data_IF_422520420077
#
_entry.id   IF_422520420077
#
_cell.length_a   1.000
_cell.length_b   1.000
_cell.length_c   1.000
_cell.angle_alpha   90.00
_cell.angle_beta   90.00
_cell.angle_gamma   90.00
#
_symmetry.space_group_name_H-M   'P 1'
#
loop_
_entity.id
_entity.type
_entity.pdbx_description
1 polymer ?
#
# COMPACT_ATOMS: atom_id res chain seq x y z
N UNK A 1 -18.95 2.63 -37.74
CA UNK A 1 -18.81 1.49 -36.83
C UNK A 1 -17.97 0.48 -37.18
N UNK A 2 -16.60 0.35 -35.80
CA UNK A 2 -15.73 -0.37 -35.56
C UNK A 2 -16.04 -1.78 -34.94
N UNK A 3 -16.36 -2.89 -35.71
CA UNK A 3 -16.29 -3.99 -34.94
C UNK A 3 -14.42 -4.12 -34.22
N UNK A 4 -15.11 -4.02 -32.42
CA UNK A 4 -13.97 -5.02 -32.28
C UNK A 4 -13.38 -5.86 -31.88
N UNK A 5 -12.44 -5.87 -32.53
CA UNK A 5 -11.93 -7.37 -32.95
C UNK A 5 -11.34 -8.23 -31.76
N UNK A 6 -10.91 -7.91 -30.38
CA UNK A 6 -10.93 -8.19 -29.29
C UNK A 6 -11.37 -8.48 -28.35
N UNK A 7 -12.77 -8.76 -28.29
CA UNK A 7 -13.59 -9.32 -27.38
C UNK A 7 -14.02 -10.87 -27.85
N UNK A 8 -13.68 -11.72 -26.76
CA UNK A 8 -13.94 -13.08 -27.30
C UNK A 8 -15.38 -13.77 -27.82
N UNK A 9 -15.36 -14.72 -28.47
CA UNK A 9 -16.65 -14.88 -29.16
C UNK A 9 -17.54 -15.31 -28.20
N UNK A 10 -18.41 -15.46 -28.22
CA UNK A 10 -19.91 -15.93 -27.46
C UNK A 10 -19.38 -17.70 -27.43
N UNK A 11 -19.59 -18.50 -26.39
CA UNK A 11 -19.31 -19.55 -26.85
C UNK A 11 -17.65 -19.96 -26.13
N UNK A 12 -16.80 -18.97 -25.81
CA UNK A 12 -15.40 -19.33 -25.15
C UNK A 12 -15.29 -20.04 -23.66
N UNK A 13 -14.99 -20.66 -23.50
CA UNK A 13 -14.54 -21.50 -22.32
C UNK A 13 -13.17 -20.59 -21.66
N UNK A 14 -13.59 -20.16 -20.36
CA UNK A 14 -12.52 -19.47 -19.84
C UNK A 14 -12.21 -20.05 -18.48
N UNK A 15 -10.95 -20.31 -18.30
CA UNK A 15 -10.02 -21.30 -17.45
C UNK A 15 -10.25 -20.02 -15.98
N UNK A 16 -10.51 -20.11 -15.07
CA UNK A 16 -10.16 -19.22 -13.95
C UNK A 16 -9.45 -19.94 -13.00
N UNK A 17 -7.93 -19.75 -13.29
CA UNK A 17 -6.76 -20.27 -12.27
C UNK A 17 -6.51 -20.10 -11.09
N UNK A 18 -7.18 -20.68 -10.17
CA UNK A 18 -6.18 -20.25 -8.71
C UNK A 18 -5.04 -21.18 -8.97
N UNK A 19 -3.46 -20.63 -9.15
CA UNK A 19 -2.42 -21.41 -9.12
C UNK A 19 -2.02 -22.53 -7.96
N UNK A 20 -2.10 -23.72 -8.46
CA UNK A 20 -1.28 -24.53 -7.69
C UNK A 20 -0.47 -25.41 -8.96
N UNK A 21 0.81 -25.27 -8.98
CA UNK A 21 1.72 -25.95 -9.81
C UNK A 21 1.55 -27.73 -9.42
N UNK A 22 1.37 -28.47 -10.14
CA UNK A 22 1.76 -29.94 -9.48
C UNK A 22 2.16 -30.70 -10.87
N UNK A 23 3.44 -30.76 -10.39
CA UNK A 23 4.36 -31.36 -11.82
C UNK A 23 3.61 -33.10 -11.92
N UNK A 24 2.89 -32.99 -13.13
CA UNK A 24 3.14 -34.34 -13.23
C UNK A 24 3.24 -34.94 -14.97
N UNK A 25 3.92 -35.73 -15.64
CA UNK A 25 3.97 -35.70 -16.84
C UNK A 25 2.76 -36.57 -17.70
N UNK A 26 1.90 -35.97 -18.35
CA UNK A 26 0.66 -36.76 -18.76
C UNK A 26 0.59 -35.93 -20.45
N UNK A 27 0.27 -36.52 -21.26
CA UNK A 27 0.28 -36.54 -22.76
C UNK A 27 -0.51 -35.29 -23.43
N UNK A 28 0.44 -34.46 -23.98
CA UNK A 28 -0.24 -33.46 -24.77
C UNK A 28 -0.90 -33.25 -25.81
N UNK A 29 -2.52 -33.55 -25.64
CA UNK A 29 -3.73 -33.01 -26.54
C UNK A 29 -3.25 -31.32 -27.53
N UNK A 30 -3.62 -31.61 -28.95
CA UNK A 30 -3.45 -30.12 -29.61
C UNK A 30 -5.03 -30.05 -29.79
N UNK A 31 -5.09 -28.51 -29.14
CA UNK A 31 -6.36 -28.10 -29.80
C UNK A 31 -5.86 -26.56 -29.55
N UNK A 32 -5.95 -25.73 -30.78
CA UNK A 32 -5.55 -24.41 -30.80
C UNK A 32 -6.76 -23.33 -30.06
N UNK A 33 -6.38 -23.65 -28.68
CA UNK A 33 -7.03 -22.51 -27.94
C UNK A 33 -6.10 -21.53 -27.53
N UNK A 34 -6.68 -20.04 -27.53
CA UNK A 34 -5.97 -18.85 -27.51
C UNK A 34 -5.79 -18.80 -25.87
N UNK A 35 -4.68 -18.56 -25.27
CA UNK A 35 -4.38 -18.18 -23.82
C UNK A 35 -4.10 -17.53 -23.29
N UNK A 36 -6.03 -16.76 -23.10
CA UNK A 36 -5.89 -15.28 -22.33
C UNK A 36 -5.81 -15.90 -20.96
N UNK A 37 -4.28 -15.47 -20.61
CA UNK A 37 -4.08 -15.07 -19.09
C UNK A 37 -4.02 -13.59 -18.76
N UNK A 38 -5.12 -12.98 -18.62
CA UNK A 38 -5.43 -11.72 -17.29
C UNK A 38 -4.75 -11.65 -16.41
N UNK A 39 -3.55 -11.68 -16.03
CA UNK A 39 -2.68 -10.80 -14.58
C UNK A 39 -2.18 -9.67 -15.60
N UNK A 40 -2.61 -8.85 -15.18
CA UNK A 40 -2.58 -7.41 -15.29
C UNK A 40 -2.40 -6.43 -14.01
N UNK A 41 -1.82 -5.73 -13.13
CA UNK A 41 -1.23 -4.63 -12.46
C UNK A 41 -2.24 -3.71 -12.07
N UNK A 42 -1.23 -3.52 -10.71
CA UNK A 42 -1.66 -2.52 -9.62
C UNK A 42 0.00 -1.61 -9.17
N UNK A 43 -0.47 -0.90 -8.35
CA UNK A 43 0.97 0.14 -8.02
C UNK A 43 0.81 -0.26 -6.55
N UNK A 44 2.04 -0.61 -6.59
CA UNK A 44 2.34 -0.14 -4.79
C UNK A 44 3.82 0.49 -4.37
N UNK A 45 3.26 1.69 -3.85
CA UNK A 45 4.20 2.59 -3.11
C UNK A 45 5.81 1.82 -2.61
N UNK A 46 6.85 1.84 -2.97
CA UNK A 46 7.66 1.25 -2.08
C UNK A 46 8.76 2.40 -1.53
N UNK A 47 9.50 1.90 -0.75
CA UNK A 47 10.28 2.87 0.17
C UNK A 47 11.44 3.94 -0.82
N UNK A 48 11.73 5.09 -0.49
CA UNK A 48 13.30 5.49 -1.32
C UNK A 48 14.30 4.86 -1.52
N UNK A 49 14.56 4.70 -2.71
CA UNK A 49 16.17 4.15 -2.94
C UNK A 49 17.12 4.93 -2.36
N UNK A 50 18.38 4.62 -2.33
CA UNK A 50 19.87 5.51 -1.80
C UNK A 50 19.63 6.83 -2.84
N UNK A 51 18.84 6.67 -3.54
CA UNK A 51 18.99 8.72 -4.62
C UNK A 51 17.40 8.83 -4.64
N UNK A 52 16.60 8.84 -3.13
CA UNK A 52 15.50 9.22 -2.71
C UNK A 52 14.31 9.51 -3.22
N UNK A 53 14.83 7.83 -4.59
CA UNK A 53 14.17 8.08 -5.88
C UNK A 53 12.45 6.95 -5.17
N UNK A 54 11.29 7.82 -4.87
CA UNK A 54 9.78 6.66 -4.84
C UNK A 54 9.91 6.66 -6.36
N UNK A 55 9.96 4.87 -6.63
CA UNK A 55 9.52 4.17 -7.59
C UNK A 55 8.01 3.71 -7.45
N UNK A 56 7.27 3.70 -7.87
CA UNK A 56 5.94 3.11 -8.09
C UNK A 56 6.30 1.66 -8.47
N UNK A 57 6.77 0.96 -8.16
CA UNK A 57 6.94 -0.51 -8.95
C UNK A 57 6.02 -1.46 -8.40
N UNK A 58 5.08 -1.76 -9.44
CA UNK A 58 4.36 -3.04 -10.15
C UNK A 58 4.57 -4.11 -8.85
N UNK A 59 2.99 -4.56 -8.82
CA UNK A 59 2.87 -5.81 -7.98
C UNK A 59 2.18 -6.58 -9.38
N UNK A 60 2.35 -7.81 -9.77
CA UNK A 60 2.04 -8.42 -11.24
C UNK A 60 0.57 -8.92 -10.67
N UNK A 61 -0.34 -8.78 -9.66
CA UNK A 61 -1.23 -9.37 -9.13
C UNK A 61 -2.75 -9.06 -9.18
N UNK A 62 -3.00 -7.55 -9.48
CA UNK A 62 -3.93 -7.21 -9.08
C UNK A 62 -4.31 -6.32 -10.37
N UNK A 63 -5.73 -6.23 -10.25
CA UNK A 63 -6.80 -5.68 -11.46
C UNK A 63 -5.98 -4.38 -12.28
N UNK A 64 -6.03 -4.00 -13.15
CA UNK A 64 -5.99 -2.40 -13.54
C UNK A 64 -7.41 -1.94 -13.43
N UNK A 65 -7.46 -0.82 -12.68
CA UNK A 65 -8.98 -0.41 -12.82
C UNK A 65 -9.15 0.31 -14.18
N UNK A 66 -10.19 -0.29 -15.07
CA UNK A 66 -10.35 -0.34 -16.28
C UNK A 66 -11.10 0.87 -16.91
N UNK A 67 -9.65 1.88 -16.77
CA UNK A 67 -10.35 3.13 -17.74
C UNK A 67 -10.28 2.99 -19.24
N UNK A 68 -10.83 1.52 -19.58
CA UNK A 68 -11.20 1.14 -21.49
C UNK A 68 -12.48 0.42 -20.99
N UNK A 69 -12.94 0.70 -22.12
CA UNK A 69 -14.39 -0.19 -22.97
C UNK A 69 -14.30 -1.19 -22.51
N UNK A 70 -15.01 -1.86 -21.75
CA UNK A 70 -15.45 -3.31 -21.78
C UNK A 70 -16.18 -3.87 -20.57
N UNK A 71 -16.71 -5.04 -21.01
CA UNK A 71 -17.69 -6.26 -19.91
C UNK A 71 -16.08 -6.90 -18.52
N UNK A 72 -16.60 -7.16 -17.81
CA UNK A 72 -15.86 -7.87 -16.79
C UNK A 72 -16.31 -8.32 -15.54
N UNK A 73 -16.36 -9.47 -15.30
CA UNK A 73 -16.67 -10.54 -14.19
C UNK A 73 -15.82 -10.57 -12.89
N UNK A 74 -16.16 -10.71 -11.84
CA UNK A 74 -15.36 -10.63 -10.62
C UNK A 74 -15.78 -11.95 -10.19
N UNK A 75 -14.71 -12.65 -10.17
CA UNK A 75 -14.59 -14.13 -9.38
C UNK A 75 -15.32 -14.38 -8.07
N UNK A 76 -15.67 -15.19 -7.44
CA UNK A 76 -16.36 -15.09 -5.77
C UNK A 76 -15.06 -15.64 -5.40
N UNK A 77 -14.76 -15.08 -4.01
CA UNK A 77 -13.97 -15.60 -2.99
C UNK A 77 -14.34 -16.82 -2.54
N UNK A 78 -14.07 -18.21 -2.67
CA UNK A 78 -14.25 -19.16 -1.86
C UNK A 78 -13.74 -19.03 -0.38
N UNK A 79 -14.67 -19.14 0.68
CA UNK A 79 -14.26 -18.84 2.35
C UNK A 79 -13.57 -20.73 2.57
N UNK A 80 -13.48 -21.41 1.68
CA UNK A 80 -13.34 -22.67 1.93
C UNK A 80 -11.83 -22.89 1.59
N UNK A 81 -10.92 -22.18 1.00
CA UNK A 81 -9.69 -22.47 0.60
C UNK A 81 -8.52 -23.39 1.91
N UNK A 82 -9.28 -24.33 2.65
CA UNK A 82 -8.69 -25.28 3.33
C UNK A 82 -9.03 -26.59 2.53
N UNK A 83 -9.97 -26.52 1.94
CA UNK A 83 -10.54 -28.25 1.09
C UNK A 83 -9.92 -28.44 -0.50
N UNK A 84 -9.10 -28.77 -1.13
CA UNK A 84 -8.92 -29.13 -1.95
C UNK A 84 -10.02 -28.42 -3.50
N UNK A 85 -10.27 -27.15 -3.43
CA UNK A 85 -11.02 -27.00 -4.75
C UNK A 85 -10.32 -27.65 -5.90
N UNK A 86 -11.24 -28.66 -6.78
CA UNK A 86 -10.57 -28.83 -7.71
C UNK A 86 -10.81 -27.95 -9.31
N UNK A 87 -10.55 -27.14 -9.88
CA UNK A 87 -10.40 -26.51 -10.67
C UNK A 87 -11.81 -26.53 -11.52
N UNK A 88 -12.48 -25.59 -11.27
CA UNK A 88 -13.76 -25.42 -12.48
C UNK A 88 -13.90 -24.38 -13.33
N UNK A 89 -13.99 -25.02 -14.34
CA UNK A 89 -13.75 -24.66 -15.54
C UNK A 89 -15.88 -24.15 -16.22
N UNK A 90 -15.52 -22.55 -16.31
CA UNK A 90 -16.95 -22.24 -16.38
C UNK A 90 -17.22 -21.57 -18.34
N UNK A 91 -18.33 -21.54 -18.63
CA UNK A 91 -18.75 -20.75 -20.02
C UNK A 91 -18.66 -19.34 -19.25
N UNK A 92 -18.01 -18.00 -20.52
CA UNK A 92 -18.19 -17.18 -20.34
C UNK A 92 -19.57 -16.55 -20.24
N UNK A 93 -20.13 -17.77 -20.88
CA UNK A 93 -21.18 -16.82 -21.15
C UNK A 93 -22.41 -16.93 -19.57
N UNK A 94 -21.97 -18.20 -19.04
CA UNK A 94 -22.41 -18.66 -17.99
C UNK A 94 -22.54 -17.76 -16.81
N UNK A 95 -21.33 -16.73 -16.41
CA UNK A 95 -20.71 -15.82 -15.88
C UNK A 95 -21.58 -14.81 -15.49
N UNK A 96 -22.67 -14.59 -14.45
CA UNK A 96 -23.31 -13.60 -14.19
C UNK A 96 -22.39 -12.38 -13.40
N UNK A 97 -22.38 -10.87 -13.54
CA UNK A 97 -22.06 -9.85 -12.59
C UNK A 97 -22.49 -10.20 -11.55
N UNK A 98 -21.19 -10.15 -10.55
CA UNK A 98 -21.62 -10.20 -9.24
C UNK A 98 -21.78 -8.62 -8.46
N UNK A 99 -21.45 -7.70 -8.91
CA UNK A 99 -22.32 -6.48 -8.82
C UNK A 99 -22.82 -5.98 -10.01
N UNK A 100 -23.65 -4.76 -9.76
CA UNK A 100 -24.21 -4.19 -10.97
C UNK A 100 -23.45 -2.92 -11.89
N UNK A 101 -21.95 -2.74 -11.39
CA UNK A 101 -21.40 -1.90 -12.05
C UNK A 101 -20.44 -2.56 -13.28
N UNK A 102 -20.43 -4.30 -12.94
CA UNK A 102 -19.46 -4.70 -13.75
C UNK A 102 -20.60 -4.54 -15.61
N UNK A 103 -21.41 -4.10 -15.27
CA UNK A 103 -22.42 -4.41 -16.78
C UNK A 103 -21.84 -2.76 -17.68
N UNK A 104 -21.51 -2.04 -16.66
CA UNK A 104 -21.70 -0.79 -17.37
C UNK A 104 -20.15 -0.79 -17.63
N UNK A 105 -20.45 -0.57 -19.09
CA UNK A 105 -18.97 -0.08 -20.37
C UNK A 105 -18.29 1.09 -19.94
N UNK A 106 -19.03 2.26 -19.29
CA UNK A 106 -18.23 3.69 -19.08
C UNK A 106 -18.20 4.12 -17.18
N UNK A 107 -17.26 3.74 -16.84
CA UNK A 107 -16.80 4.30 -15.08
C UNK A 107 -16.66 5.32 -15.97
N UNK A 108 -17.76 6.69 -16.14
CA UNK A 108 -17.20 7.84 -16.42
C UNK A 108 -16.18 8.79 -15.44
N UNK A 109 -15.31 10.13 -16.19
CA UNK A 109 -14.83 10.77 -15.05
C UNK A 109 -15.00 11.01 -13.93
N UNK A 110 -16.27 10.39 -12.70
CA UNK A 110 -16.69 10.56 -12.16
C UNK A 110 -15.94 9.75 -10.65
N UNK A 111 -15.15 10.75 -9.47
CA UNK A 111 -14.63 9.80 -8.62
C UNK A 111 -15.80 9.35 -7.45
N UNK A 112 -16.62 9.87 -7.32
CA UNK A 112 -17.83 8.90 -6.75
C UNK A 112 -17.57 7.85 -7.14
N UNK A 113 -17.87 7.53 -8.36
CA UNK A 113 -18.35 6.43 -8.74
C UNK A 113 -16.85 5.51 -8.22
N UNK A 114 -15.58 5.81 -8.84
CA UNK A 114 -14.90 4.76 -8.49
C UNK A 114 -14.83 4.35 -6.96
N UNK A 115 -15.09 5.53 -6.27
CA UNK A 115 -14.98 5.31 -4.65
C UNK A 115 -16.55 4.13 -4.17
N UNK A 116 -17.54 4.56 -4.64
CA UNK A 116 -18.17 3.17 -4.43
C UNK A 116 -18.30 1.85 -5.17
N UNK A 117 -17.44 1.41 -6.57
CA UNK A 117 -16.83 0.57 -6.58
C UNK A 117 -16.19 -0.20 -5.80
N UNK A 118 -14.87 0.94 -5.80
CA UNK A 118 -13.97 0.52 -4.47
C UNK A 118 -14.88 -0.04 -2.85
N UNK A 119 -15.73 0.71 -2.19
CA UNK A 119 -16.01 0.10 -1.19
C UNK A 119 -17.07 -1.31 -1.08
N UNK A 120 -17.89 -1.56 -2.57
CA UNK A 120 -18.72 -2.79 -2.46
C UNK A 120 -17.72 -3.85 -2.87
N UNK A 121 -16.44 -3.42 -3.50
CA UNK A 121 -15.75 -4.63 -3.48
C UNK A 121 -15.08 -5.02 -2.29
N UNK A 122 -14.63 -3.85 -1.39
CA UNK A 122 -13.90 -3.65 -0.01
C UNK A 122 -14.80 -4.28 0.53
N UNK A 123 -16.28 -4.32 0.72
CA UNK A 123 -17.34 -5.13 1.16
C UNK A 123 -17.88 -7.00 1.06
N UNK A 124 -17.45 -7.08 0.06
CA UNK A 124 -17.01 -8.21 -0.38
C UNK A 124 -15.58 -8.91 -0.19
N UNK A 125 -14.72 -8.15 0.28
CA UNK A 125 -13.55 -8.79 1.34
C UNK A 125 -12.19 -8.48 -0.34
N UNK A 126 -12.68 -8.53 -1.36
CA UNK A 126 -11.98 -8.26 -2.80
C UNK A 126 -11.39 -7.08 -2.07
N UNK A 127 -9.85 -7.04 -1.67
CA UNK A 127 -8.94 -6.11 -1.18
C UNK A 127 -8.00 -5.32 -2.22
N UNK A 128 -7.80 -6.50 -3.19
CA UNK A 128 -7.23 -6.12 -4.60
C UNK A 128 -7.58 -5.37 -5.33
N UNK A 129 -8.49 -5.60 -5.89
CA UNK A 129 -9.59 -4.92 -6.80
C UNK A 129 -10.76 -3.65 -6.56
N UNK A 130 -10.74 -3.61 -4.79
CA UNK A 130 -10.69 -2.25 -4.24
C UNK A 130 -9.55 -1.44 -4.65
N UNK A 131 -8.70 -1.78 -4.03
CA UNK A 131 -7.44 -1.14 -4.42
C UNK A 131 -7.06 -0.43 -5.73
N UNK A 132 -7.61 -1.45 -7.01
CA UNK A 132 -7.17 -0.46 -8.20
C UNK A 132 -8.67 0.62 -8.65
N UNK A 133 -9.61 0.44 -8.21
CA UNK A 133 -10.92 1.63 -8.10
C UNK A 133 -10.45 2.83 -7.25
N UNK A 134 -9.82 2.51 -5.95
CA UNK A 134 -9.28 3.74 -5.46
C UNK A 134 -8.05 4.89 -6.26
N UNK A 135 -7.12 3.56 -6.80
CA UNK A 135 -6.23 3.99 -7.46
C UNK A 135 -6.78 5.03 -8.86
N UNK A 136 -7.76 4.71 -9.20
CA UNK A 136 -7.79 5.10 -10.15
C UNK A 136 -8.66 6.74 -9.91
N UNK A 137 -9.50 6.61 -8.98
CA UNK A 137 -10.08 7.89 -8.47
C UNK A 137 -8.58 8.55 -8.16
N UNK A 138 -7.57 8.89 -7.94
CA UNK A 138 -6.66 9.45 -7.10
C UNK A 138 -5.49 10.04 -8.32
N UNK A 139 -5.91 8.78 -9.16
CA UNK A 139 -5.18 9.19 -10.46
C UNK A 139 -5.59 10.12 -11.60
N UNK A 140 -7.07 10.17 -11.58
CA UNK A 140 -7.81 11.50 -12.01
C UNK A 140 -7.53 12.49 -11.44
N UNK A 141 -7.48 12.87 -10.06
CA UNK A 141 -7.01 14.02 -9.15
C UNK A 141 -5.95 14.40 -9.63
N UNK A 142 -5.15 13.18 -9.54
CA UNK A 142 -3.52 13.84 -9.84
C UNK A 142 -3.25 14.14 -11.15
N UNK A 143 -4.55 13.67 -12.42
CA UNK A 143 -3.96 14.42 -13.85
C UNK A 143 -3.87 15.58 -13.78
N UNK A 144 -4.94 16.46 -13.01
CA UNK A 144 -5.17 17.85 -13.26
C UNK A 144 -4.07 18.75 -12.43
N UNK A 145 -3.27 18.92 -12.40
CA UNK A 145 -2.02 19.84 -11.47
C UNK A 145 -2.06 21.14 -12.64
N UNK A 146 -2.55 22.39 -11.89
CA UNK A 146 -2.20 23.52 -12.61
C UNK A 146 -2.06 24.56 -11.77
N UNK A 147 -1.35 25.40 -12.14
CA UNK A 147 -1.08 26.78 -11.25
C UNK A 147 -1.66 27.33 -10.49
N UNK A 148 -1.84 27.82 -9.08
CA UNK A 148 -2.72 27.70 -8.15
C UNK A 148 -3.11 26.51 -7.48
N UNK A 149 -2.64 25.08 -8.05
CA UNK A 149 -3.00 24.07 -7.71
C UNK A 149 -1.94 23.71 -6.30
N UNK A 150 -3.18 23.07 -5.45
CA UNK A 150 -2.15 22.42 -4.19
C UNK A 150 -2.00 21.11 -4.91
N UNK A 151 0.00 20.95 -3.80
CA UNK A 151 0.05 19.81 -4.56
C UNK A 151 0.54 19.52 -2.83
N UNK A 152 0.91 17.42 -2.63
CA UNK A 152 1.74 17.10 -1.48
C UNK A 152 2.78 16.41 -2.38
N UNK A 153 3.86 16.94 -1.32
CA UNK A 153 5.41 16.35 -1.63
C UNK A 153 5.89 15.62 -0.73
N UNK A 154 7.05 14.94 -1.21
CA UNK A 154 7.87 14.72 0.13
C UNK A 154 9.19 15.49 0.49
N UNK A 155 9.38 15.83 1.72
CA UNK A 155 10.19 16.87 1.69
C UNK A 155 10.63 16.11 3.08
N UNK A 156 12.35 15.75 3.33
CA UNK A 156 13.03 15.43 4.31
C UNK A 156 12.05 14.27 4.93
N UNK A 157 11.66 13.03 3.81
CA UNK A 157 10.85 12.19 4.39
C UNK A 157 9.35 12.53 5.17
N UNK A 158 8.64 13.48 5.30
CA UNK A 158 7.51 13.37 5.37
C UNK A 158 6.58 14.34 4.18
N UNK A 159 5.46 13.93 4.50
CA UNK A 159 4.83 14.44 3.17
C UNK A 159 3.87 16.15 4.08
N UNK A 160 4.20 17.05 3.14
CA UNK A 160 4.54 18.66 3.25
C UNK A 160 3.16 19.05 1.98
N UNK A 161 2.55 19.85 2.44
CA UNK A 161 1.61 20.57 1.54
C UNK A 161 2.27 21.62 0.54
N UNK A 162 2.05 21.83 -0.59
CA UNK A 162 2.86 22.94 -1.27
C UNK A 162 1.88 23.52 -2.42
N UNK A 163 2.13 24.50 -3.05
CA UNK A 163 0.93 25.75 -3.84
C UNK A 163 2.15 25.67 -4.79
N UNK A 164 1.43 25.38 -6.33
CA UNK A 164 2.29 25.35 -7.70
C UNK A 164 2.39 26.53 -8.48
N UNK A 165 2.77 27.55 -8.05
CA UNK A 165 3.27 29.05 -8.63
C UNK A 165 3.87 28.87 -10.19
N UNK A 166 4.02 27.71 -10.71
CA UNK A 166 5.03 27.95 -12.31
C UNK A 166 4.96 26.70 -12.45
N UNK A 167 4.47 26.27 -13.74
CA UNK A 167 4.89 25.08 -14.57
C UNK A 167 5.62 24.79 -15.50
N UNK A 168 6.79 24.79 -15.96
CA UNK A 168 7.54 25.15 -17.05
C UNK A 168 7.66 23.59 -17.51
N UNK A 169 8.42 23.36 -18.88
CA UNK A 169 8.61 22.66 -19.69
C UNK A 169 10.02 22.47 -19.63
N UNK A 170 10.83 21.78 -18.79
CA UNK A 170 12.45 21.81 -19.13
C UNK A 170 12.84 21.21 -20.78
N UNK A 171 14.57 21.88 -21.27
CA UNK A 171 14.59 21.62 -22.50
C UNK A 171 14.29 19.89 -23.03
N UNK A 172 13.91 18.85 -22.12
CA UNK A 172 13.61 17.70 -22.60
C UNK A 172 12.27 17.36 -23.27
N UNK A 173 11.25 18.34 -22.54
CA UNK A 173 10.00 18.25 -22.46
C UNK A 173 9.15 17.93 -21.25
N UNK A 174 10.09 17.51 -19.91
CA UNK A 174 9.51 17.16 -18.83
C UNK A 174 8.58 18.46 -18.46
N UNK A 175 7.99 18.23 -17.13
CA UNK A 175 7.34 19.09 -16.85
C UNK A 175 7.78 19.32 -15.65
N UNK A 176 8.93 20.83 -15.08
CA UNK A 176 9.00 20.72 -13.97
C UNK A 176 8.09 22.10 -13.39
N UNK A 177 7.70 22.02 -12.04
CA UNK A 177 6.61 22.76 -11.38
C UNK A 177 7.61 23.58 -10.28
N UNK A 178 7.45 24.96 -9.84
CA UNK A 178 7.84 26.09 -8.89
C UNK A 178 6.96 25.74 -7.85
N UNK A 179 7.35 25.68 -6.54
CA UNK A 179 6.08 25.57 -5.35
C UNK A 179 6.60 26.11 -4.02
N UNK A 180 5.56 26.86 -3.54
CA UNK A 180 5.81 27.54 -2.82
C UNK A 180 5.03 27.05 -1.60
N UNK A 181 6.55 26.77 -0.38
CA UNK A 181 5.96 25.91 1.30
C UNK A 181 5.18 27.00 1.71
N UNK A 182 4.27 27.08 2.59
CA UNK A 182 3.20 27.71 3.34
C UNK A 182 4.37 28.16 4.44
N UNK A 183 4.85 27.16 5.42
CA UNK A 183 5.93 27.49 6.21
C UNK A 183 6.64 28.58 5.79
N UNK A 184 6.37 29.40 4.54
CA UNK A 184 7.60 30.44 4.54
C UNK A 184 8.93 30.13 4.49
N UNK A 185 9.40 28.84 3.75
CA UNK A 185 10.81 28.45 3.65
C UNK A 185 10.51 28.69 1.95
N UNK A 186 11.86 28.64 1.62
CA UNK A 186 12.06 28.92 0.23
C UNK A 186 11.25 28.34 -0.86
N UNK A 187 10.84 28.70 -2.06
CA UNK A 187 10.16 28.68 -3.20
C UNK A 187 11.34 27.32 -3.62
N UNK A 188 10.89 26.05 -4.59
CA UNK A 188 11.62 24.94 -4.75
C UNK A 188 11.17 24.76 -6.26
N UNK A 189 12.06 24.64 -7.21
CA UNK A 189 11.49 23.83 -8.78
C UNK A 189 11.55 22.20 -8.16
N UNK A 190 10.31 21.62 -8.16
CA UNK A 190 10.50 20.08 -8.38
C UNK A 190 10.11 19.08 -9.36
N UNK A 191 10.38 17.79 -9.54
CA UNK A 191 9.82 17.37 -10.93
C UNK A 191 8.50 16.65 -10.60
N UNK A 192 7.88 15.90 -11.56
CA UNK A 192 6.25 14.86 -11.27
C UNK A 192 6.56 14.13 -10.35
N UNK A 193 7.64 13.54 -10.24
CA UNK A 193 8.05 12.14 -9.09
C UNK A 193 7.96 12.36 -7.87
N UNK A 194 8.25 14.09 -7.59
CA UNK A 194 8.31 14.29 -6.16
C UNK A 194 7.09 14.50 -5.91
N UNK A 195 6.25 15.18 -6.35
CA UNK A 195 4.34 14.77 -6.08
C UNK A 195 4.12 13.67 -6.23
N UNK A 196 3.46 13.34 -4.58
CA UNK A 196 2.92 12.73 -4.23
C UNK A 196 1.13 12.73 -4.43
N UNK A 197 0.97 13.59 -4.60
CA UNK A 197 -0.61 13.25 -4.82
C UNK A 197 -0.97 14.85 -5.28
N UNK A 198 -2.03 15.55 -6.69
CA UNK A 198 -2.63 16.67 -6.25
C UNK A 198 -4.13 16.75 -5.14
N UNK A 199 -4.13 17.81 -4.30
CA UNK A 199 -5.30 18.14 -3.54
C UNK A 199 -6.39 18.67 -4.26
N UNK A 200 -7.38 17.79 -4.31
CA UNK A 200 -8.70 17.94 -4.65
C UNK A 200 -9.65 18.95 -4.34
N UNK A 201 -9.20 20.51 -4.42
CA UNK A 201 -9.94 20.96 -4.05
C UNK A 201 -11.37 21.44 -3.95
N UNK A 202 -11.99 21.26 -5.01
CA UNK A 202 -13.45 20.87 -5.09
C UNK A 202 -14.23 19.87 -4.20
N UNK A 203 -13.89 19.42 -3.34
CA UNK A 203 -13.89 18.12 -2.38
C UNK A 203 -14.97 18.13 -1.82
N UNK A 204 -16.18 18.55 -1.62
CA UNK A 204 -17.03 19.36 -0.51
C UNK A 204 -16.78 17.95 0.55
N UNK A 205 -17.21 16.40 0.20
CA UNK A 205 -17.46 15.84 1.11
C UNK A 205 -16.42 14.80 1.49
N UNK A 206 -14.95 15.28 1.18
CA UNK A 206 -13.65 14.84 1.86
C UNK A 206 -13.53 13.44 1.08
N UNK A 207 -13.98 13.03 -0.06
CA UNK A 207 -14.20 11.91 -1.05
C UNK A 207 -12.62 11.34 -1.23
N UNK A 208 -11.49 12.54 -1.69
CA UNK A 208 -10.10 11.91 -1.95
C UNK A 208 -9.17 11.29 -0.13
N UNK A 209 -10.02 11.81 1.01
CA UNK A 209 -9.40 11.10 2.13
C UNK A 209 -10.40 10.26 2.19
N UNK A 210 -11.53 10.11 2.37
CA UNK A 210 -12.29 8.88 2.01
C UNK A 210 -11.31 7.55 1.51
N UNK A 211 -11.19 8.20 0.31
CA UNK A 211 -10.92 7.12 -0.77
C UNK A 211 -9.08 6.71 -0.07
N UNK A 212 -8.48 7.61 -0.06
CA UNK A 212 -6.84 7.28 0.55
C UNK A 212 -7.21 6.51 1.71
N UNK A 213 -8.30 6.44 2.77
CA UNK A 213 -8.13 5.98 4.15
C UNK A 213 -8.92 4.70 3.87
N UNK A 214 -9.71 3.98 2.61
CA UNK A 214 -9.92 2.96 2.31
C UNK A 214 -9.19 2.13 1.73
N UNK A 215 -8.41 2.67 0.81
CA UNK A 215 -6.78 2.06 0.03
C UNK A 215 -6.07 1.75 1.59
N UNK A 216 -5.52 2.72 2.23
CA UNK A 216 -4.26 2.45 3.28
C UNK A 216 -5.08 0.84 3.94
N UNK A 217 -6.39 1.01 4.30
CA UNK A 217 -6.87 -0.03 4.99
C UNK A 217 -6.42 -1.64 3.86
N UNK A 218 -7.02 -1.60 2.97
CA UNK A 218 -6.65 -2.68 1.71
C UNK A 218 -5.43 -3.02 1.75
N UNK A 219 -4.73 -2.27 1.72
CA UNK A 219 -3.08 -2.39 1.46
C UNK A 219 -2.84 -3.04 2.29
N UNK A 220 -3.18 -2.68 3.98
CA UNK A 220 -3.10 -2.99 5.47
C UNK A 220 -3.43 -4.43 5.83
N UNK A 221 -4.80 -4.92 4.98
CA UNK A 221 -5.23 -6.67 4.86
C UNK A 221 -4.68 -7.06 4.01
N UNK A 222 -4.15 -6.87 2.89
CA UNK A 222 -3.55 -7.71 1.79
C UNK A 222 -2.05 -7.75 2.83
N UNK A 223 -1.70 -6.98 3.40
CA UNK A 223 -0.29 -7.51 4.28
C UNK A 223 -0.67 -8.44 5.15
N UNK A 224 -1.33 -8.67 6.26
CA UNK A 224 -2.20 -9.71 6.85
C UNK A 224 -2.14 -10.59 6.05
N UNK A 225 -3.34 -10.80 4.78
CA UNK A 225 -3.45 -12.35 4.72
C UNK A 225 -1.84 -12.95 3.73
N UNK A 226 -0.88 -11.84 3.10
CA UNK A 226 0.30 -12.60 2.88
C UNK A 226 1.30 -13.29 3.89
N UNK A 227 1.14 -13.06 5.32
CA UNK A 227 1.79 -13.61 6.12
C UNK A 227 1.59 -15.12 6.27
N UNK A 228 0.09 -15.21 5.92
CA UNK A 228 -0.07 -16.83 5.87
C UNK A 228 0.61 -18.04 4.67
N UNK A 229 0.66 -17.22 4.03
CA UNK A 229 1.28 -18.09 2.72
C UNK A 229 3.05 -18.53 2.75
N UNK A 230 3.57 -17.67 3.34
CA UNK A 230 5.38 -17.58 3.76
C UNK A 230 5.64 -18.80 4.24
N UNK A 231 4.98 -19.30 5.29
CA UNK A 231 5.42 -20.28 6.70
C UNK A 231 5.13 -21.43 6.42
N UNK A 232 4.75 -22.28 4.73
CA UNK A 232 4.57 -23.37 4.19
C UNK A 232 6.13 -23.71 3.99
N UNK A 233 7.02 -23.07 3.45
CA UNK A 233 7.96 -23.65 3.10
C UNK A 233 9.98 -23.34 3.70
N UNK A 234 9.65 -24.64 3.98
CA UNK A 234 10.54 -25.63 5.40
C UNK A 234 11.29 -25.81 4.51
N UNK A 235 11.82 -25.34 3.14
CA UNK A 235 13.03 -25.90 2.89
C UNK A 235 14.15 -24.93 2.64
N UNK A 236 15.08 -24.64 3.86
CA UNK A 236 16.16 -24.44 4.38
C UNK A 236 17.08 -23.69 3.47
N UNK A 237 16.45 -22.81 2.40
CA UNK A 237 17.20 -22.25 1.49
C UNK A 237 17.45 -20.36 2.05
N UNK A 238 18.68 -20.56 2.87
CA UNK A 238 19.59 -19.51 2.62
C UNK A 238 18.74 -18.08 2.28
N UNK A 239 18.65 -17.08 3.43
CA UNK A 239 18.30 -15.88 3.86
C UNK A 239 18.71 -14.81 2.55
N UNK A 240 18.22 -14.28 1.60
CA UNK A 240 18.55 -13.54 0.83
C UNK A 240 18.32 -11.87 1.55
N UNK A 241 19.41 -11.28 1.93
CA UNK A 241 19.43 -10.17 2.71
C UNK A 241 18.81 -8.58 2.48
N UNK A 242 18.30 -8.78 1.29
CA UNK A 242 17.94 -7.61 0.87
C UNK A 242 16.52 -7.25 0.15
N UNK A 243 15.69 -7.84 -0.06
CA UNK A 243 14.34 -7.48 -0.49
C UNK A 243 13.32 -7.43 0.59
N UNK A 244 13.18 -5.99 0.68
CA UNK A 244 11.70 -5.56 0.99
C UNK A 244 10.74 -6.74 0.99
N UNK A 245 10.15 -7.68 1.65
CA UNK A 245 9.04 -8.19 1.77
C UNK A 245 8.04 -7.75 1.06
N UNK A 246 7.09 -7.97 0.15
CA UNK A 246 6.11 -7.74 -0.11
C UNK A 246 4.73 -6.74 0.72
N UNK A 247 4.96 -7.57 2.36
CA UNK A 247 4.44 -7.15 3.31
C UNK A 247 4.57 -6.07 3.87
N UNK A 248 5.80 -5.90 3.56
CA UNK A 248 6.36 -4.65 4.02
C UNK A 248 5.89 -3.27 3.66
N UNK A 249 6.12 -3.46 2.00
CA UNK A 249 5.74 -2.63 1.03
C UNK A 249 4.58 -2.10 0.85
N UNK A 250 3.88 -2.75 1.49
CA UNK A 250 2.20 -2.74 1.41
C UNK A 250 1.97 -1.85 2.79
N UNK A 251 2.54 -2.19 3.77
CA UNK A 251 2.63 -1.84 5.36
C UNK A 251 3.11 -0.17 5.07
N UNK A 252 4.26 -0.11 4.28
CA UNK A 252 4.74 1.50 3.80
C UNK A 252 4.05 1.93 3.09
N UNK A 253 3.38 1.60 1.98
CA UNK A 253 2.37 2.01 1.40
C UNK A 253 0.96 2.58 2.30
N UNK A 254 0.36 1.86 3.23
CA UNK A 254 -0.35 2.20 3.86
C UNK A 254 0.26 3.48 4.73
N UNK A 255 1.43 3.40 5.24
CA UNK A 255 1.27 5.07 6.30
C UNK A 255 2.31 5.77 5.48
N UNK A 256 2.38 5.97 3.83
CA UNK A 256 2.42 6.87 3.27
C UNK A 256 0.80 7.38 2.57
N UNK A 257 0.05 6.40 2.49
CA UNK A 257 -1.78 6.90 1.82
C UNK A 257 -2.51 7.81 3.45
N UNK A 258 -1.95 7.49 4.49
CA UNK A 258 -2.50 7.84 5.81
C UNK A 258 -1.58 9.07 6.46
N UNK A 259 -0.47 9.40 5.89
CA UNK A 259 0.33 10.54 5.90
C UNK A 259 0.01 11.69 5.31
N UNK A 260 -0.50 11.58 3.56
CA UNK A 260 -1.30 12.14 2.27
C UNK A 260 -2.70 12.52 3.27
N UNK A 261 -3.22 11.89 3.52
CA UNK A 261 -4.65 11.50 4.05
C UNK A 261 -4.51 12.91 5.47
N UNK A 262 -3.61 12.36 6.12
CA UNK A 262 -3.54 13.34 7.69
C UNK A 262 -3.00 14.87 7.36
N UNK A 263 -2.16 15.20 6.27
CA UNK A 263 -1.58 16.57 5.18
C UNK A 263 -2.68 17.08 4.68
N UNK A 264 -4.17 16.38 4.04
CA UNK A 264 -4.94 16.97 3.53
C UNK A 264 -6.09 17.02 4.87
N UNK A 265 -6.04 16.54 5.48
CA UNK A 265 -6.98 16.81 6.88
C UNK A 265 -6.74 17.86 7.12
N UNK A 266 -5.32 18.16 7.64
CA UNK A 266 -4.28 19.62 8.36
C UNK A 266 -4.67 20.32 7.81
N UNK A 267 -4.39 20.39 6.16
CA UNK A 267 -4.56 21.70 5.18
C UNK A 267 -5.90 22.16 5.03
N UNK A 268 -6.83 21.07 5.18
CA UNK A 268 -8.44 21.93 4.78
C UNK A 268 -8.86 22.28 6.38
N UNK A 269 -8.56 21.84 7.41
CA UNK A 269 -8.98 22.64 8.83
C UNK A 269 -8.73 24.04 9.09
N UNK A 270 -7.03 23.93 8.43
CA UNK A 270 -7.13 25.87 8.60
C UNK A 270 -7.61 26.64 7.69
N UNK A 271 -8.44 26.33 6.63
CA UNK A 271 -9.57 27.08 5.75
C UNK A 271 -11.05 26.82 6.39
N UNK A 272 -11.47 25.87 7.26
CA UNK A 272 -12.49 25.44 6.85
C UNK A 272 -13.04 26.21 8.23
N UNK A 273 -14.37 26.48 8.18
CA UNK A 273 -15.90 27.24 9.31
C UNK A 273 -16.17 25.56 10.15
N UNK A 274 -16.28 25.68 11.59
CA UNK A 274 -16.65 24.83 12.96
C UNK A 274 -16.95 23.56 12.08
N UNK A 275 -18.52 23.74 11.77
CA UNK A 275 -18.96 22.21 11.18
C UNK A 275 -18.47 21.32 10.67
N UNK A 276 -17.26 21.64 9.60
CA UNK A 276 -16.57 20.86 8.88
C UNK A 276 -15.12 20.30 9.18
N UNK A 277 -14.78 21.08 10.28
CA UNK A 277 -13.87 20.51 11.06
C UNK A 277 -13.73 19.50 12.19
N UNK A 278 -15.14 19.19 12.26
CA UNK A 278 -15.63 17.84 13.22
C UNK A 278 -15.13 16.57 12.48
N UNK A 279 -15.86 16.73 10.91
CA UNK A 279 -15.29 15.67 10.22
C UNK A 279 -14.02 15.54 9.67
N UNK A 280 -13.50 16.52 9.48
CA UNK A 280 -11.77 16.44 9.47
C UNK A 280 -10.91 15.72 10.22
N UNK A 281 -11.92 15.94 11.61
CA UNK A 281 -11.11 15.72 12.93
C UNK A 281 -11.01 13.83 12.64
N UNK A 282 -12.44 13.89 12.77
CA UNK A 282 -12.85 12.25 12.76
C UNK A 282 -11.80 11.60 11.96
N UNK A 283 -11.83 12.18 10.48
CA UNK A 283 -11.21 11.51 9.15
C UNK A 283 -9.86 11.73 9.69
N UNK A 284 -8.87 12.54 10.22
CA UNK A 284 -7.57 11.69 10.91
C UNK A 284 -7.36 11.60 11.77
N UNK A 285 -8.29 11.59 12.71
CA UNK A 285 -8.29 10.39 13.85
C UNK A 285 -8.13 8.83 13.50
N UNK A 286 -8.78 8.51 12.29
CA UNK A 286 -9.03 7.12 11.51
C UNK A 286 -7.64 6.66 10.71
N UNK A 287 -7.06 8.02 10.31
CA UNK A 287 -5.83 8.02 9.85
C UNK A 287 -4.75 7.88 10.42
N UNK A 288 -4.72 8.37 11.62
CA UNK A 288 -3.63 7.96 12.48
C UNK A 288 -3.53 6.65 13.01
N UNK A 289 -4.83 6.46 13.62
CA UNK A 289 -5.14 4.75 13.86
C UNK A 289 -4.72 3.90 12.83
N UNK A 290 -5.08 3.86 11.51
CA UNK A 290 -4.52 3.26 10.50
C UNK A 290 -2.94 2.83 10.46
N UNK A 291 -2.79 4.10 10.51
CA UNK A 291 -1.24 4.48 10.32
C UNK A 291 -0.26 3.83 11.59
N UNK A 292 -0.68 3.94 12.69
CA UNK A 292 -0.40 3.29 13.77
C UNK A 292 -0.04 2.05 13.42
N UNK A 293 -1.15 1.20 13.36
CA UNK A 293 -1.15 -0.38 12.83
C UNK A 293 -0.12 -0.54 11.94
N UNK A 294 -0.04 -0.04 11.07
CA UNK A 294 1.32 -0.42 10.71
C UNK A 294 2.24 0.00 10.40
N UNK A 295 2.62 1.19 11.19
CA UNK A 295 4.05 1.54 12.33
C UNK A 295 4.47 0.06 12.94
N UNK A 296 3.34 0.02 13.82
CA UNK A 296 3.71 -1.34 14.72
C UNK A 296 3.81 -2.62 14.16
N UNK A 297 3.21 -3.15 12.64
CA UNK A 297 3.64 -4.09 11.57
C UNK A 297 4.87 -3.86 11.43
N UNK A 298 5.15 -2.90 11.10
CA UNK A 298 6.49 -2.40 10.83
C UNK A 298 7.90 -2.14 11.30
N UNK A 299 7.08 -2.79 12.82
CA UNK A 299 8.01 -3.06 14.50
C UNK A 299 8.69 -1.19 14.65
N UNK A 300 8.23 0.14 13.95
CA UNK A 300 8.29 1.03 13.92
C UNK A 300 7.39 1.92 15.49
N UNK A 301 7.68 0.93 16.32
CA UNK A 301 7.29 1.69 17.71
C UNK A 301 7.22 3.19 18.38
N UNK A 302 8.02 3.76 18.09
CA UNK A 302 8.38 5.51 18.68
C UNK A 302 7.03 5.81 17.72
N UNK A 303 7.12 5.71 16.40
CA UNK A 303 6.06 6.35 15.53
C UNK A 303 4.84 6.05 16.08
N UNK A 304 4.61 4.61 16.01
CA UNK A 304 2.86 4.29 16.42
C UNK A 304 2.60 4.49 17.58
N UNK A 305 3.36 4.89 18.77
CA UNK A 305 3.34 5.22 20.13
C UNK A 305 2.46 6.88 20.04
N UNK A 306 3.34 7.78 19.16
CA UNK A 306 3.08 8.92 18.84
C UNK A 306 1.59 9.21 17.95
N UNK A 307 1.43 8.44 17.01
CA UNK A 307 -0.01 8.47 16.46
C UNK A 307 -1.15 8.00 17.64
N UNK A 308 -1.17 7.29 18.29
CA UNK A 308 -2.02 6.89 19.37
C UNK A 308 -1.84 8.06 20.38
N UNK A 309 -1.21 8.40 20.78
CA UNK A 309 -1.10 9.40 22.19
C UNK A 309 -2.10 10.68 21.22
N UNK A 310 -1.47 10.91 20.13
CA UNK A 310 -2.44 11.73 19.32
C UNK A 310 -3.61 11.85 19.08
N UNK A 311 -4.06 10.55 18.76
CA UNK A 311 -5.64 10.21 18.95
C UNK A 311 -6.35 10.70 20.43
N UNK A 312 -5.55 10.28 21.51
CA UNK A 312 -6.03 10.17 22.57
C UNK A 312 -6.25 11.92 23.42
N UNK A 313 -4.68 12.11 23.00
CA UNK A 313 -4.95 13.83 23.49
C UNK A 313 -6.14 14.47 22.88
N UNK A 314 -6.51 14.22 22.02
CA UNK A 314 -7.97 14.53 20.87
C UNK A 314 -9.32 14.05 21.61
N UNK A 315 -9.34 12.59 21.62
CA UNK A 315 -10.22 12.03 22.55
C UNK A 315 -9.93 10.73 23.26
N UNK A 316 -9.70 10.91 24.69
CA UNK A 316 -9.45 10.55 25.28
C UNK A 316 -10.87 9.19 25.77
N UNK A 317 -11.38 9.07 25.16
CA UNK A 317 -12.06 7.94 25.42
C UNK A 317 -12.33 7.00 24.10
N UNK A 318 -11.35 7.46 23.23
CA UNK A 318 -11.35 6.62 21.77
C UNK A 318 -10.45 4.80 22.57
N UNK A 319 -11.92 4.07 21.90
CA UNK A 319 -11.58 2.77 22.60
C UNK A 319 -10.84 1.85 22.21
N UNK A 320 -10.52 2.14 20.37
CA UNK A 320 -9.60 1.74 19.48
C UNK A 320 -8.21 1.89 20.02
N UNK A 321 -7.94 3.27 19.90
CA UNK A 321 -6.97 4.22 20.46
C UNK A 321 -6.57 2.97 21.56
N UNK A 322 -7.23 3.18 23.00
CA UNK A 322 -6.23 2.39 24.01
C UNK A 322 -6.16 0.92 23.54
N UNK A 323 -6.85 -0.25 23.17
CA UNK A 323 -6.49 -1.17 22.89
C UNK A 323 -5.18 -1.22 21.92
N UNK A 324 -5.16 -0.10 20.97
CA UNK A 324 -3.76 -0.16 20.28
C UNK A 324 -3.23 0.44 20.92
N UNK A 325 -2.79 1.41 22.09
CA UNK A 325 -1.65 1.69 22.80
C UNK A 325 -1.55 0.16 23.47
N UNK A 326 -2.29 -0.34 24.28
CA UNK A 326 -1.89 -1.83 25.07
C UNK A 326 -1.28 -2.59 24.33
N UNK A 327 -1.49 -2.83 22.88
CA UNK A 327 -0.64 -3.90 22.25
C UNK A 327 0.59 -3.03 21.73
N UNK A 328 1.12 -1.84 21.53
CA UNK A 328 2.46 -1.59 21.12
C UNK A 328 3.06 -1.37 22.36
N UNK A 329 2.82 -1.27 23.62
CA UNK A 329 3.49 -0.92 25.19
C UNK A 329 3.90 -2.46 25.32
N UNK A 330 2.98 -3.67 24.86
CA UNK A 330 3.29 -5.18 24.81
C UNK A 330 4.52 -5.53 24.41
N UNK A 331 4.43 -4.93 22.97
CA UNK A 331 5.68 -5.51 21.88
C UNK A 331 6.85 -4.48 22.37
N UNK A 332 6.81 -3.39 22.62
CA UNK A 332 7.92 -2.72 23.58
C UNK A 332 8.86 -3.55 24.46
N UNK A 333 7.35 -4.11 25.41
CA UNK A 333 8.09 -4.66 26.87
C UNK A 333 8.82 -5.89 26.39
N UNK A 334 8.27 -6.68 25.37
CA UNK A 334 9.27 -7.91 24.78
C UNK A 334 10.11 -7.49 24.10
N UNK A 335 10.39 -6.66 23.09
CA UNK A 335 11.37 -5.88 22.58
C UNK A 335 12.69 -5.96 23.25
N UNK A 336 12.39 -5.50 24.56
CA UNK A 336 13.37 -4.94 25.80
C UNK A 336 13.68 -6.02 26.57
N UNK A 337 12.81 -7.22 26.72
CA UNK A 337 13.20 -8.40 27.32
C UNK A 337 13.84 -9.02 26.09
N UNK A 338 13.74 -9.12 25.19
CA UNK A 338 14.81 -10.04 23.89
C UNK A 338 15.97 -9.12 24.01
N UNK A 339 16.11 -7.85 23.65
CA UNK A 339 17.07 -7.47 23.98
C UNK A 339 18.35 -7.72 24.78
N UNK A 340 17.95 -7.82 26.08
CA UNK A 340 18.62 -8.02 27.37
C UNK A 340 19.29 -9.56 27.69
N UNK A 341 18.13 -10.33 27.11
CA UNK A 341 18.32 -12.06 26.70
C UNK A 341 19.75 -12.06 25.45
N UNK A 342 19.45 -10.93 24.68
CA UNK A 342 20.85 -11.39 23.24
C UNK A 342 21.61 -10.59 23.83
N UNK A 343 21.78 -9.51 25.03
CA UNK A 343 23.16 -9.07 25.42
C UNK A 343 23.51 -9.68 26.54
N UNK A 344 22.86 -10.63 27.35
CA UNK A 344 23.62 -11.83 28.02
C UNK A 344 24.06 -12.51 27.47
N UNK A 345 23.64 -13.42 26.57
CA UNK A 345 24.11 -14.05 25.32
C UNK A 345 25.16 -14.31 24.74
N UNK A 346 25.41 -12.69 24.41
CA UNK A 346 26.62 -12.18 23.77
C UNK A 346 27.70 -12.03 24.63
N UNK A 347 27.76 -11.31 26.47
CA UNK A 347 28.21 -11.21 27.19
C UNK A 347 28.83 -12.59 27.30
N UNK A 348 27.97 -13.75 27.09
CA UNK A 348 28.78 -15.00 27.69
C UNK A 348 29.61 -15.43 26.35
N UNK A 349 29.44 -15.52 25.37
CA UNK A 349 29.89 -15.77 24.00
C UNK A 349 31.53 -14.95 24.31
N UNK A 350 31.27 -13.70 24.25
CA UNK A 350 32.72 -12.84 24.69
C UNK A 350 33.47 -13.65 25.96
N UNK A 351 32.64 -14.18 27.18
CA UNK A 351 33.47 -14.64 27.89
C UNK A 351 34.06 -15.90 28.09
N UNK A 352 33.79 -16.89 26.94
CA UNK A 352 34.00 -18.26 26.96
C UNK A 352 34.63 -17.80 25.84
N UNK A 353 34.73 -17.20 24.75
CA UNK A 353 35.87 -16.61 23.91
C UNK A 353 37.41 -16.28 24.47
N UNK A 354 37.23 -15.22 25.48
CA UNK A 354 38.43 -15.19 26.23
C UNK A 354 38.93 -15.91 26.66
N UNK A 355 37.67 -16.75 27.67
CA UNK A 355 38.62 -17.45 28.95
C UNK A 355 38.80 -18.74 27.96
N UNK A 356 38.80 -18.85 26.95
CA UNK A 356 38.93 -20.09 26.08
C UNK A 356 40.78 -20.37 25.56
N UNK A 357 41.67 -21.40 26.44
CA UNK A 357 43.07 -21.81 26.16
C UNK A 357 43.32 -20.71 24.95
N UNK A 358 42.72 -20.78 23.83
CA UNK A 358 43.40 -20.17 22.62
C UNK A 358 42.76 -19.08 22.54
N UNK A 359 41.90 -18.28 23.07
CA UNK A 359 42.29 -16.44 23.06
C UNK A 359 42.52 -15.81 24.04
N UNK A 360 43.07 -16.55 25.43
CA UNK A 360 44.17 -16.06 26.22
C UNK A 360 45.62 -16.25 25.57
N UNK A 361 46.20 -17.22 24.72
CA UNK A 361 47.27 -16.91 23.90
C UNK A 361 47.59 -15.79 22.89
N UNK A 362 46.76 -15.61 22.26
CA UNK A 362 46.43 -14.73 21.09
C UNK A 362 46.69 -13.02 21.83
N UNK A 363 45.94 -13.39 23.10
CA UNK A 363 45.80 -11.38 23.39
C UNK A 363 47.04 -11.35 24.32
N UNK A 364 47.29 -12.56 25.37
CA UNK A 364 48.97 -12.35 25.38
C UNK A 364 50.07 -11.94 24.27
N UNK A 365 50.09 -12.66 23.49
CA UNK A 365 51.14 -11.48 22.33
C UNK A 365 51.20 -10.68 22.10
N UNK A 366 49.53 -10.10 21.61
CA UNK A 366 49.73 -8.42 21.26
C UNK A 366 50.39 -7.75 22.77
N UNK A 367 50.32 -7.80 23.93
CA UNK A 367 51.05 -7.43 24.94
C UNK A 367 52.30 -7.70 25.04
N UNK A 368 52.86 -8.61 24.25
CA UNK A 368 54.36 -8.43 23.83
C UNK A 368 55.09 -7.69 22.86
N UNK A 369 53.83 -7.31 22.15
CA UNK A 369 54.53 -6.19 20.95
C UNK A 369 54.22 -4.81 20.99
N UNK A 370 53.54 -4.75 22.16
CA UNK A 370 53.95 -2.89 22.55
C UNK A 370 55.10 -2.66 23.60
#
# INVERSE_FOLDING_TARGET
MVEDRNAPPIGSKVRVTSKIAIDRPGPKRRGDGVTLTFARRSIVATLPDDDGRVSLVQDDLSPIPLTREGRFLIAPMFESAGVQVDECEADASDLLPLLAFEDHRDCGDDIADYKDYGDKLLSLFDYTCAISYYEAALNLISTKIEVGGTVIVRRKGHCVIAEVDFIENDEAGNKLYDVTFPSGEDDATITRKEILLAVWTKDVLNLQIKILLNLSRCLLKLADVDVSRGNSDLSGKTMSTAKSSRQDRYRQATVLGCSIAISICEHRTSESIDELAFELYSLREKARIVRSRAFLALRKLPNAVVDVKKVLIQNATNREAKVLLSKIKAAEAYAKLTDKRLSKEFCRWVKTATDSSNGAEVLGRVDDLI
#
